data_IF_546041154720
#
_entry.id   IF_546041154720
#
_cell.length_a   1.000
_cell.length_b   1.000
_cell.length_c   1.000
_cell.angle_alpha   90.00
_cell.angle_beta   90.00
_cell.angle_gamma   90.00
#
_symmetry.space_group_name_H-M   'P 1'
#
loop_
_entity.id
_entity.type
_entity.pdbx_description
1 polymer ?
#
# COMPACT_ATOMS: atom_id res chain seq x y z
N UNK A 1 12.95 -18.33 -93.29
CA UNK A 1 12.57 -18.83 -91.71
C UNK A 1 13.44 -18.55 -91.00
N UNK A 2 12.86 -17.80 -90.11
CA UNK A 2 13.60 -17.43 -88.44
C UNK A 2 14.39 -18.69 -88.08
N UNK A 3 15.42 -18.21 -87.00
CA UNK A 3 16.28 -17.47 -86.13
C UNK A 3 17.29 -17.79 -86.07
N UNK A 4 18.71 -16.62 -85.87
CA UNK A 4 18.87 -16.52 -84.76
C UNK A 4 19.68 -17.08 -83.58
N UNK A 5 20.80 -17.43 -83.74
CA UNK A 5 21.50 -18.12 -82.37
C UNK A 5 21.93 -16.98 -81.54
N UNK A 6 21.38 -16.13 -80.22
CA UNK A 6 22.00 -14.99 -79.62
C UNK A 6 22.80 -16.43 -78.16
N UNK A 7 23.58 -15.32 -77.93
CA UNK A 7 24.81 -15.45 -76.80
C UNK A 7 24.01 -15.19 -75.44
N UNK A 8 23.87 -16.35 -74.44
CA UNK A 8 23.03 -16.02 -73.02
C UNK A 8 24.29 -15.18 -72.01
N UNK A 9 24.55 -14.41 -71.85
CA UNK A 9 24.92 -13.40 -70.70
C UNK A 9 24.44 -13.33 -69.47
N UNK A 10 25.33 -14.20 -68.83
CA UNK A 10 25.32 -14.38 -67.08
C UNK A 10 25.07 -13.61 -66.50
N UNK A 11 23.90 -13.20 -65.95
CA UNK A 11 23.48 -11.75 -64.93
C UNK A 11 23.67 -11.91 -63.62
N UNK A 12 24.06 -11.55 -62.66
CA UNK A 12 24.49 -12.07 -61.37
C UNK A 12 23.69 -10.79 -61.18
N UNK A 13 22.46 -11.50 -60.26
CA UNK A 13 21.07 -10.50 -59.55
C UNK A 13 22.25 -10.15 -58.04
N UNK A 14 22.20 -9.10 -57.78
CA UNK A 14 22.79 -8.58 -56.35
C UNK A 14 21.71 -8.35 -55.76
N UNK A 15 20.99 -8.88 -54.92
CA UNK A 15 20.28 -8.76 -53.83
C UNK A 15 20.43 -7.85 -52.73
N UNK A 16 19.84 -6.65 -52.96
CA UNK A 16 20.15 -5.73 -51.76
C UNK A 16 19.00 -5.78 -50.57
N UNK A 17 19.75 -5.90 -49.54
CA UNK A 17 19.08 -6.50 -48.66
C UNK A 17 18.79 -4.74 -47.81
N UNK A 18 17.46 -4.52 -47.65
CA UNK A 18 16.90 -3.63 -46.73
C UNK A 18 16.41 -3.69 -45.69
N UNK A 19 17.19 -3.47 -44.51
CA UNK A 19 17.16 -3.27 -43.30
C UNK A 19 15.56 -2.75 -42.99
N UNK A 20 14.57 -3.55 -42.28
CA UNK A 20 13.46 -2.50 -42.42
C UNK A 20 14.44 -1.54 -40.64
N UNK A 21 13.73 -0.42 -39.80
CA UNK A 21 14.14 0.10 -39.03
C UNK A 21 13.28 -0.44 -37.71
N UNK A 22 13.95 -1.53 -37.13
CA UNK A 22 13.26 -2.06 -36.19
C UNK A 22 13.13 -0.72 -34.86
N UNK A 23 11.19 -0.38 -34.87
CA UNK A 23 10.65 0.47 -33.99
C UNK A 23 11.39 -0.20 -32.49
N UNK A 24 11.34 0.54 -31.37
CA UNK A 24 12.07 0.12 -30.17
C UNK A 24 10.38 0.08 -30.10
N UNK A 25 10.31 -1.18 -29.10
CA UNK A 25 9.19 -1.84 -28.82
C UNK A 25 9.10 -0.66 -27.04
N UNK A 26 8.52 -0.01 -27.47
CA UNK A 26 8.20 0.81 -26.02
C UNK A 26 6.91 -0.51 -25.45
N UNK A 27 7.49 -0.82 -24.25
CA UNK A 27 6.42 -1.34 -23.38
C UNK A 27 5.64 -0.11 -23.11
N UNK A 28 4.59 -0.76 -22.92
CA UNK A 28 2.97 -0.25 -22.33
C UNK A 28 2.75 0.92 -21.47
N UNK A 29 3.58 0.14 -20.53
CA UNK A 29 4.13 0.83 -19.19
C UNK A 29 5.07 2.53 -19.26
N UNK A 30 5.62 2.63 -20.32
CA UNK A 30 6.19 3.65 -21.02
C UNK A 30 5.32 4.93 -21.39
N UNK A 31 4.06 4.37 -21.62
CA UNK A 31 2.55 5.15 -21.93
C UNK A 31 1.83 5.68 -20.61
N UNK A 32 2.44 5.43 -19.45
CA UNK A 32 1.65 5.71 -18.35
C UNK A 32 2.79 5.98 -17.43
N UNK A 33 3.62 6.77 -17.39
CA UNK A 33 4.20 7.41 -16.87
C UNK A 33 4.17 7.11 -15.46
N UNK A 34 4.60 6.64 -14.49
CA UNK A 34 4.45 6.51 -12.83
C UNK A 34 5.50 7.87 -12.19
N UNK A 35 4.86 8.50 -10.83
CA UNK A 35 5.67 9.23 -10.61
C UNK A 35 7.12 9.34 -10.26
N UNK A 36 8.05 10.13 -10.46
CA UNK A 36 9.22 9.98 -9.92
C UNK A 36 8.89 9.02 -8.56
N UNK A 37 10.46 8.04 -8.05
CA UNK A 37 10.56 7.29 -7.22
C UNK A 37 11.23 8.02 -5.57
N UNK A 38 10.78 7.79 -4.51
CA UNK A 38 11.90 8.66 -3.37
C UNK A 38 12.39 7.04 -3.24
N UNK A 39 13.95 7.11 -2.24
CA UNK A 39 14.08 6.13 -1.59
C UNK A 39 14.34 6.54 -0.18
N UNK A 40 13.41 5.97 0.56
CA UNK A 40 13.39 5.74 1.98
C UNK A 40 14.33 5.38 2.76
N UNK A 41 15.21 6.12 3.47
CA UNK A 41 16.06 6.05 4.71
C UNK A 41 15.60 5.52 5.81
N UNK A 42 14.32 5.55 6.51
CA UNK A 42 13.80 5.10 7.93
C UNK A 42 13.29 3.57 7.52
N UNK A 43 12.73 3.30 5.97
CA UNK A 43 12.12 1.89 5.82
C UNK A 43 12.97 1.15 5.01
N UNK A 44 14.45 1.26 4.32
CA UNK A 44 15.01 0.67 3.44
C UNK A 44 13.88 0.38 1.97
N UNK A 45 13.18 1.21 1.67
CA UNK A 45 12.67 1.27 0.53
C UNK A 45 12.30 1.87 -0.52
N UNK A 46 11.37 1.73 -1.43
CA UNK A 46 11.42 2.82 -2.96
C UNK A 46 9.95 3.10 -3.06
N UNK A 47 9.45 4.48 -2.47
CA UNK A 47 8.07 4.81 -2.32
C UNK A 47 7.57 5.51 -3.36
N UNK A 48 6.36 5.40 -3.82
CA UNK A 48 6.25 6.32 -4.64
C UNK A 48 4.65 7.45 -4.10
N UNK A 49 4.67 8.05 -4.62
CA UNK A 49 3.19 8.93 -4.59
C UNK A 49 1.87 8.33 -5.10
N UNK A 50 1.14 8.37 -4.55
CA UNK A 50 -0.19 7.55 -5.28
C UNK A 50 -0.88 8.42 -5.90
N UNK A 51 -1.08 8.86 -6.88
CA UNK A 51 -1.61 9.64 -8.22
C UNK A 51 -2.60 8.44 -9.03
N UNK A 52 -3.46 9.12 -10.12
CA UNK A 52 -3.87 8.15 -10.71
C UNK A 52 -3.57 7.02 -11.64
N UNK A 53 -2.10 7.10 -11.60
CA UNK A 53 -1.07 6.33 -12.58
C UNK A 53 -0.79 4.99 -11.44
N UNK A 54 -0.40 5.74 -10.50
CA UNK A 54 -0.46 4.36 -9.50
C UNK A 54 -1.26 3.39 -9.16
N UNK A 55 -2.65 4.51 -8.80
CA UNK A 55 -3.70 3.34 -8.68
C UNK A 55 -4.60 2.82 -9.44
N UNK A 56 -3.94 2.76 -10.81
CA UNK A 56 -4.33 1.97 -11.93
C UNK A 56 -3.48 0.81 -12.36
N UNK A 57 -1.94 0.87 -12.06
CA UNK A 57 -0.97 0.32 -12.00
C UNK A 57 -1.09 -0.66 -11.11
N UNK A 58 -1.42 -0.76 -9.35
CA UNK A 58 -1.49 -1.40 -8.38
C UNK A 58 -2.28 -2.00 -8.26
N UNK A 59 -3.90 -1.52 -8.71
CA UNK A 59 -5.02 -1.75 -8.74
C UNK A 59 -5.90 -1.34 -6.98
N UNK A 60 -5.29 -0.14 -6.50
CA UNK A 60 -5.60 0.58 -5.92
C UNK A 60 -7.00 0.91 -5.61
N UNK A 61 -7.94 0.76 -4.15
CA UNK A 61 -8.77 1.46 -4.39
C UNK A 61 -8.91 2.82 -4.14
N UNK A 62 -9.48 3.68 -4.60
CA UNK A 62 -9.83 4.69 -4.27
C UNK A 62 -10.25 5.43 -3.07
N UNK A 63 -10.12 4.70 -2.49
CA UNK A 63 -10.02 5.14 -0.58
C UNK A 63 -8.80 4.57 -0.09
N UNK A 64 -7.83 4.35 -0.52
CA UNK A 64 -6.57 3.62 -0.20
C UNK A 64 -5.35 5.10 -0.28
N UNK A 65 -5.86 5.65 0.66
CA UNK A 65 -4.49 6.86 1.09
C UNK A 65 -2.95 6.25 1.67
N UNK A 66 -2.24 7.05 1.23
CA UNK A 66 -0.75 6.70 1.26
C UNK A 66 0.19 6.95 0.99
N UNK A 67 1.28 6.41 0.86
CA UNK A 67 2.35 5.68 -0.22
C UNK A 67 2.81 4.54 -0.15
N UNK A 68 2.99 4.09 -1.54
CA UNK A 68 3.18 3.01 -2.30
C UNK A 68 4.50 2.66 -1.86
N UNK A 69 4.53 1.27 -1.39
CA UNK A 69 5.92 0.78 -1.13
C UNK A 69 6.49 0.04 -2.80
N UNK A 70 6.79 0.55 -3.66
CA UNK A 70 7.66 -0.11 -5.21
C UNK A 70 8.09 -1.49 -4.96
N UNK A 71 9.27 -1.48 -4.14
CA UNK A 71 10.61 -2.50 -3.87
C UNK A 71 11.11 -1.56 -2.26
N UNK A 72 11.30 -3.19 -1.55
CA UNK A 72 11.86 -2.96 0.09
C UNK A 72 13.58 -3.89 -0.38
N UNK A 73 14.40 -3.45 0.39
CA UNK A 73 15.66 -4.15 0.45
C UNK A 73 15.57 -5.38 1.56
N UNK A 74 15.80 -6.22 0.74
CA UNK A 74 16.07 -7.60 2.15
C UNK A 74 17.14 -7.23 2.65
N UNK A 75 16.18 -7.53 4.26
CA UNK A 75 17.11 -7.56 5.48
C UNK A 75 17.13 -6.02 5.64
N UNK A 76 16.68 -5.14 5.37
CA UNK A 76 16.16 -3.81 5.33
C UNK A 76 14.86 -3.87 6.62
N UNK A 77 14.86 -2.67 6.96
CA UNK A 77 14.18 -2.10 8.06
C UNK A 77 12.32 -2.33 7.87
N UNK A 78 12.26 -2.39 6.62
CA UNK A 78 11.00 -2.62 6.20
C UNK A 78 10.49 -4.17 5.55
N UNK A 79 11.35 -5.13 5.15
CA UNK A 79 11.43 -6.51 5.37
C UNK A 79 11.46 -6.95 6.44
N UNK A 80 11.91 -6.19 7.57
CA UNK A 80 12.10 -6.97 9.00
C UNK A 80 10.60 -7.50 9.51
N UNK A 81 9.89 -6.17 9.21
CA UNK A 81 8.38 -5.85 9.92
C UNK A 81 7.56 -6.52 8.66
N UNK A 82 8.04 -7.27 7.75
CA UNK A 82 7.43 -8.31 6.10
C UNK A 82 6.59 -7.24 5.58
N UNK A 83 7.31 -6.12 5.47
CA UNK A 83 6.53 -4.98 4.53
C UNK A 83 6.73 -5.35 3.33
N UNK A 84 5.88 -5.64 2.16
CA UNK A 84 6.11 -6.26 0.90
C UNK A 84 5.84 -4.74 -0.34
N UNK A 85 6.88 -5.20 -1.18
CA UNK A 85 5.99 -4.80 -2.62
C UNK A 85 4.69 -4.63 -2.72
N UNK A 86 4.18 -3.12 -3.07
CA UNK A 86 2.46 -3.85 -3.22
C UNK A 86 1.76 -3.04 -1.98
N UNK A 87 2.42 -2.96 -0.71
CA UNK A 87 1.87 -2.22 0.32
C UNK A 87 1.44 -0.98 0.31
N UNK A 88 0.43 -0.05 1.12
CA UNK A 88 0.54 1.23 0.63
C UNK A 88 0.73 1.61 2.38
N UNK A 89 1.64 2.41 2.85
CA UNK A 89 2.19 2.78 4.16
C UNK A 89 1.27 4.35 4.23
N UNK A 90 0.19 4.15 5.18
CA UNK A 90 -0.89 4.91 5.46
C UNK A 90 -0.09 5.90 6.93
N UNK A 91 0.01 5.73 7.37
CA UNK A 91 0.18 6.24 8.95
C UNK A 91 1.46 5.81 9.53
N UNK A 92 2.72 6.44 10.01
CA UNK A 92 3.43 6.33 10.98
C UNK A 92 3.49 7.09 12.10
N UNK A 93 3.57 6.67 13.68
CA UNK A 93 3.56 7.16 14.55
C UNK A 93 2.10 8.24 15.07
N UNK A 94 1.50 7.97 14.39
CA UNK A 94 0.12 8.79 14.62
C UNK A 94 0.29 9.76 13.42
N UNK A 95 0.55 9.86 12.44
CA UNK A 95 0.75 11.00 11.62
C UNK A 95 0.69 10.44 10.11
N UNK A 96 -0.38 11.00 9.36
CA UNK A 96 -0.52 10.21 7.58
C UNK A 96 0.77 10.61 6.60
N UNK A 97 1.05 9.43 6.29
CA UNK A 97 2.16 10.08 5.42
C UNK A 97 0.99 10.03 3.85
N UNK A 98 1.24 11.24 3.06
CA UNK A 98 1.19 11.92 1.94
C UNK A 98 1.72 11.85 0.78
N UNK A 99 3.19 11.70 1.33
CA UNK A 99 3.92 12.06 0.49
C UNK A 99 5.66 11.17 1.13
N UNK A 100 6.43 11.14 0.25
CA UNK A 100 7.11 9.62 0.00
C UNK A 100 8.24 10.42 1.27
N UNK A 101 8.48 11.60 1.25
CA UNK A 101 9.93 12.22 1.96
C UNK A 101 8.84 12.22 3.34
N UNK A 102 7.97 12.16 3.64
CA UNK A 102 7.08 12.66 4.98
C UNK A 102 7.23 11.63 5.99
N UNK A 103 7.56 10.38 5.49
CA UNK A 103 7.71 9.48 6.20
C UNK A 103 9.08 9.52 6.82
N UNK A 104 10.32 9.88 6.05
CA UNK A 104 11.29 10.10 6.43
C UNK A 104 11.38 11.13 7.22
N UNK A 105 10.99 12.35 7.29
CA UNK A 105 10.66 14.00 8.26
C UNK A 105 10.05 13.28 9.81
N UNK A 106 9.19 12.51 9.69
CA UNK A 106 8.17 12.00 10.90
C UNK A 106 9.28 11.54 12.13
N UNK A 107 10.30 10.31 11.10
CA UNK A 107 11.20 9.67 11.72
C UNK A 107 11.89 10.11 12.06
N UNK A 108 12.66 11.21 11.35
CA UNK A 108 13.96 11.60 11.63
C UNK A 108 13.76 12.91 12.88
N UNK A 109 12.66 13.75 13.15
CA UNK A 109 12.35 14.30 14.26
C UNK A 109 12.15 13.63 15.55
N UNK A 110 11.32 12.00 15.64
CA UNK A 110 11.37 11.46 16.79
C UNK A 110 12.56 10.87 16.84
N UNK A 111 13.49 10.57 16.19
CA UNK A 111 15.05 9.89 16.19
C UNK A 111 15.73 11.13 17.25
N UNK A 112 15.56 12.65 17.26
CA UNK A 112 16.64 13.62 17.58
C UNK A 112 15.90 13.33 18.92
N UNK A 113 14.69 13.18 19.38
CA UNK A 113 13.90 13.03 20.16
C UNK A 113 14.13 12.00 21.35
N UNK A 114 14.60 10.71 20.57
CA UNK A 114 15.52 9.62 21.10
C UNK A 114 14.36 8.65 21.30
N UNK A 115 13.56 8.67 20.35
CA UNK A 115 12.30 7.55 20.36
C UNK A 115 12.77 6.74 19.14
N UNK A 116 12.76 5.47 19.18
CA UNK A 116 13.54 4.44 18.33
C UNK A 116 12.36 3.25 17.63
N UNK A 117 11.07 3.14 18.50
CA UNK A 117 9.95 2.37 18.38
C UNK A 117 8.93 3.11 17.51
N UNK A 118 8.70 2.68 16.37
CA UNK A 118 7.57 3.24 15.11
C UNK A 118 6.73 2.33 15.11
N UNK A 119 4.96 2.91 15.70
CA UNK A 119 3.93 1.94 15.53
C UNK A 119 4.14 2.39 13.77
N UNK A 120 3.43 1.75 12.51
CA UNK A 120 2.92 2.49 11.53
C UNK A 120 1.78 1.05 10.92
N UNK A 121 0.50 1.82 10.26
CA UNK A 121 -0.40 1.58 9.51
C UNK A 121 0.00 1.29 8.03
N UNK A 122 -0.20 0.58 7.65
CA UNK A 122 -0.27 -0.43 6.45
C UNK A 122 -1.89 -1.06 5.76
N UNK A 123 -1.95 -0.76 3.99
CA UNK A 123 -2.55 -1.72 3.54
C UNK A 123 -1.88 -2.48 3.27
N UNK A 124 -2.57 -3.83 3.19
CA UNK A 124 -1.76 -4.76 2.30
C UNK A 124 -3.34 -5.25 1.37
N UNK A 125 -3.46 -4.97 0.06
CA UNK A 125 -4.45 -5.66 -0.68
C UNK A 125 -5.94 -5.15 -0.61
N UNK A 126 -5.66 -3.71 0.11
CA UNK A 126 -7.30 -3.05 0.66
C UNK A 126 -7.03 -3.19 2.36
N UNK A 127 -6.62 -4.27 2.91
CA UNK A 127 -6.89 -4.60 4.11
C UNK A 127 -6.13 -3.26 5.08
N UNK A 128 -6.70 -2.47 5.65
CA UNK A 128 -5.29 -1.83 6.79
C UNK A 128 -4.81 -3.09 8.21
N UNK A 129 -3.90 -2.85 8.42
CA UNK A 129 -2.71 -3.40 8.90
C UNK A 129 -1.98 -2.65 9.78
N UNK A 130 -1.24 -3.41 10.71
CA UNK A 130 -0.30 -2.22 11.82
C UNK A 130 0.52 -3.06 11.85
N UNK A 131 1.65 -2.77 12.01
CA UNK A 131 3.39 -3.19 12.59
C UNK A 131 4.18 -1.83 12.99
N UNK A 132 5.36 -2.67 13.72
CA UNK A 132 6.20 -1.60 14.30
C UNK A 132 7.84 -1.75 14.00
N UNK A 133 8.46 -0.90 13.83
CA UNK A 133 9.59 -0.98 12.99
C UNK A 133 10.77 -0.41 14.54
N UNK A 134 11.81 -0.85 14.93
CA UNK A 134 12.82 0.09 15.60
C UNK A 134 13.56 0.51 15.14
N UNK A 135 13.96 1.55 14.50
CA UNK A 135 14.63 2.14 13.98
C UNK A 135 15.61 3.40 14.99
N UNK A 136 16.74 2.94 15.07
CA UNK A 136 17.96 3.65 15.22
C UNK A 136 18.06 5.41 14.37
N UNK A 137 19.39 6.60 15.09
CA UNK A 137 19.78 7.11 14.02
C UNK A 137 20.78 6.78 13.26
N UNK A 138 21.73 5.84 14.08
CA UNK A 138 22.59 4.58 13.25
C UNK A 138 22.35 4.35 12.14
N UNK A 139 20.72 3.54 11.69
CA UNK A 139 20.25 2.51 11.16
C UNK A 139 19.72 3.81 9.98
N UNK A 140 19.21 4.63 10.60
CA UNK A 140 18.96 5.67 9.43
C UNK A 140 20.06 6.35 9.16
N UNK A 141 21.03 6.71 9.13
CA UNK A 141 22.22 7.46 8.58
C UNK A 141 23.02 6.26 7.80
N UNK A 142 22.66 4.71 7.44
CA UNK A 142 22.94 3.84 6.75
C UNK A 142 23.30 4.43 5.37
N UNK A 143 24.05 4.30 4.73
CA UNK A 143 23.90 4.60 3.27
C UNK A 143 23.68 3.89 2.24
N UNK A 144 22.62 4.01 1.88
CA UNK A 144 22.16 2.92 0.61
C UNK A 144 22.62 3.22 -0.76
N UNK A 145 23.42 2.31 -1.16
CA UNK A 145 23.68 2.02 -2.77
C UNK A 145 22.90 2.08 -3.65
N UNK A 146 21.85 3.37 -4.14
CA UNK A 146 21.06 3.11 -4.64
C UNK A 146 20.91 2.79 -6.11
N UNK A 147 22.60 2.34 -6.80
CA UNK A 147 22.52 1.96 -7.97
C UNK A 147 22.83 0.29 -7.93
N UNK A 148 22.42 -0.40 -6.38
CA UNK A 148 22.01 -1.66 -6.10
C UNK A 148 20.93 -2.08 -5.72
N UNK A 149 19.27 -1.25 -5.91
CA UNK A 149 18.30 -1.25 -5.63
C UNK A 149 17.78 -2.12 -6.86
N UNK A 150 18.14 -2.02 -8.18
CA UNK A 150 17.59 -3.10 -9.05
C UNK A 150 17.75 -4.48 -8.22
N UNK A 151 18.52 -5.37 -7.09
CA UNK A 151 18.31 -6.45 -6.60
C UNK A 151 17.57 -6.50 -5.46
N UNK A 152 16.84 -5.63 -5.20
CA UNK A 152 15.51 -5.68 -4.18
C UNK A 152 14.67 -6.35 -4.74
N UNK A 153 13.83 -6.64 -3.41
CA UNK A 153 12.49 -6.93 -3.63
C UNK A 153 11.48 -6.43 -4.30
N UNK A 154 11.00 -6.39 -5.69
CA UNK A 154 9.94 -5.58 -6.53
C UNK A 154 8.67 -6.40 -6.44
N UNK A 155 7.76 -5.76 -6.61
CA UNK A 155 6.63 -5.59 -7.02
C UNK A 155 6.76 -6.34 -7.99
N UNK A 156 6.17 -7.48 -9.04
CA UNK A 156 6.54 -8.30 -10.29
C UNK A 156 5.24 -8.30 -10.84
N UNK A 157 5.00 -7.98 -11.53
CA UNK A 157 3.42 -8.11 -12.80
C UNK A 157 4.08 -8.41 -14.18
N UNK A 158 3.29 -9.03 -14.61
CA UNK A 158 3.69 -9.38 -16.11
C UNK A 158 4.49 -8.47 -17.41
N UNK A 159 3.71 -7.06 -17.09
CA UNK A 159 3.74 -5.89 -17.76
C UNK A 159 4.69 -4.48 -17.30
N UNK A 160 5.34 -4.37 -15.73
CA UNK A 160 6.00 -3.80 -15.37
C UNK A 160 7.45 -4.41 -15.49
N UNK A 161 8.54 -3.54 -15.36
CA UNK A 161 9.94 -4.06 -15.69
C UNK A 161 10.05 -3.21 -14.58
N UNK A 162 11.07 -3.10 -13.19
CA UNK A 162 11.49 -2.54 -12.42
C UNK A 162 12.96 -1.85 -13.35
N UNK A 163 13.68 -2.79 -13.76
CA UNK A 163 15.01 -2.14 -14.31
C UNK A 163 14.83 -1.11 -15.55
N UNK A 164 13.52 -1.29 -16.35
CA UNK A 164 13.78 -0.14 -17.12
C UNK A 164 12.93 1.64 -16.28
N UNK A 165 12.02 0.78 -15.25
CA UNK A 165 11.89 2.35 -14.78
C UNK A 165 12.80 2.62 -13.90
N UNK A 166 14.38 1.98 -13.28
CA UNK A 166 15.46 2.26 -12.91
C UNK A 166 16.24 2.85 -13.82
N UNK A 167 16.19 2.49 -15.07
CA UNK A 167 16.84 3.35 -16.13
C UNK A 167 16.48 4.46 -16.29
N UNK A 168 15.02 4.79 -16.49
CA UNK A 168 14.57 6.15 -16.55
C UNK A 168 15.03 6.75 -15.59
N UNK A 169 14.49 6.83 -13.99
CA UNK A 169 14.34 7.80 -13.34
C UNK A 169 15.72 7.81 -12.13
N UNK A 170 16.70 6.85 -12.44
CA UNK A 170 18.07 6.46 -11.78
C UNK A 170 18.82 8.00 -11.70
N UNK A 171 19.03 8.89 -12.47
CA UNK A 171 19.62 10.45 -12.57
C UNK A 171 18.85 11.33 -11.29
N UNK A 172 17.53 11.18 -11.17
CA UNK A 172 16.79 11.75 -10.12
C UNK A 172 16.53 10.93 -8.83
N UNK A 173 16.58 9.63 -9.02
CA UNK A 173 16.60 9.12 -7.51
C UNK A 173 17.95 9.34 -7.18
N UNK A 174 19.18 9.64 -7.39
CA UNK A 174 20.17 9.61 -6.79
C UNK A 174 20.42 11.23 -6.43
N UNK A 175 20.23 12.19 -7.22
CA UNK A 175 20.27 13.62 -6.81
C UNK A 175 18.92 13.78 -5.75
N UNK A 176 17.95 13.12 -5.89
CA UNK A 176 16.66 12.85 -4.81
C UNK A 176 17.26 12.82 -3.05
N UNK A 177 17.63 11.77 -3.55
CA UNK A 177 18.08 11.13 -1.90
C UNK A 177 19.33 11.45 -1.78
N UNK A 178 20.63 12.37 -2.37
CA UNK A 178 21.48 12.99 -2.38
C UNK A 178 21.09 14.39 -1.08
N UNK A 179 20.13 15.00 -2.03
CA UNK A 179 19.29 15.81 -1.49
C UNK A 179 18.41 15.85 -0.28
N UNK A 180 17.62 15.14 -0.06
CA UNK A 180 16.91 14.35 0.82
C UNK A 180 17.01 14.83 2.13
N UNK A 181 18.19 14.51 2.61
CA UNK A 181 18.96 14.50 4.03
C UNK A 181 19.11 16.15 4.28
N UNK A 182 19.80 16.96 3.41
CA UNK A 182 19.43 18.49 3.58
C UNK A 182 18.03 18.98 3.94
N UNK A 183 16.84 18.42 3.04
CA UNK A 183 15.71 18.66 2.94
C UNK A 183 14.88 18.45 4.35
N UNK A 184 15.28 17.46 4.61
CA UNK A 184 14.56 16.74 6.34
C UNK A 184 15.06 17.44 7.10
N UNK A 185 16.30 17.47 7.02
CA UNK A 185 16.91 18.44 8.02
C UNK A 185 16.62 19.66 8.37
N UNK A 186 16.11 20.53 6.99
CA UNK A 186 15.66 21.72 7.15
C UNK A 186 13.95 21.72 7.69
N UNK A 187 13.10 20.96 7.15
CA UNK A 187 11.62 20.94 7.47
C UNK A 187 11.84 21.08 8.86
N UNK A 188 12.23 19.47 9.42
CA UNK A 188 12.36 19.22 10.91
C UNK A 188 12.85 20.54 11.78
N UNK A 189 13.74 20.87 11.66
CA UNK A 189 14.12 21.95 12.05
C UNK A 189 13.23 23.28 11.95
N UNK A 190 12.05 23.41 11.58
CA UNK A 190 11.08 24.38 11.21
C UNK A 190 10.39 24.02 12.51
N UNK A 191 9.85 25.50 12.76
CA UNK A 191 9.41 25.77 13.59
C UNK A 191 7.36 25.28 13.38
N UNK A 192 7.56 25.17 12.16
CA UNK A 192 5.80 24.95 11.90
C UNK A 192 6.05 23.53 11.84
N UNK A 193 6.58 22.58 11.48
CA UNK A 193 6.48 21.20 11.12
C UNK A 193 6.55 21.06 13.29
N UNK A 194 7.52 21.42 13.33
CA UNK A 194 7.82 20.99 15.32
C UNK A 194 6.64 21.07 16.19
N UNK A 195 6.00 22.53 15.71
CA UNK A 195 4.52 22.97 16.03
C UNK A 195 3.26 21.80 15.43
N UNK A 196 3.18 21.55 14.57
CA UNK A 196 2.67 20.25 13.42
C UNK A 196 2.51 19.00 14.33
N UNK A 197 3.57 18.45 14.51
CA UNK A 197 4.31 17.25 15.06
C UNK A 197 3.72 17.31 16.88
N UNK A 198 3.41 18.66 17.28
CA UNK A 198 3.08 18.62 19.33
C UNK A 198 1.60 18.38 19.06
N UNK A 199 1.03 18.89 18.03
CA UNK A 199 -0.34 19.34 18.19
C UNK A 199 -0.84 18.06 17.67
N UNK A 200 -0.52 17.05 17.39
CA UNK A 200 -1.72 16.16 16.57
C UNK A 200 -1.77 14.45 17.82
N UNK A 201 -0.53 14.76 18.86
CA UNK A 201 -1.25 13.66 19.83
C UNK A 201 -2.28 14.17 20.43
N UNK A 202 -2.89 15.19 20.61
CA UNK A 202 -4.22 15.49 21.34
C UNK A 202 -5.42 14.94 21.09
N UNK A 203 -5.98 14.28 19.57
CA UNK A 203 -6.92 14.45 19.10
C UNK A 203 -7.80 12.64 19.29
N UNK A 204 -6.66 11.56 19.97
CA UNK A 204 -6.90 10.65 19.25
C UNK A 204 -8.74 9.84 20.20
N UNK A 205 -9.13 11.05 20.73
CA UNK A 205 -10.07 10.31 22.05
C UNK A 205 -11.55 10.83 21.70
N UNK A 206 -12.11 10.85 20.33
CA UNK A 206 -13.09 11.07 19.56
C UNK A 206 -13.92 10.59 18.72
N UNK A 207 -13.89 9.17 18.77
CA UNK A 207 -14.94 8.78 18.13
C UNK A 207 -15.43 7.25 18.45
N UNK A 208 -15.67 7.52 19.61
CA UNK A 208 -16.67 6.28 19.69
C UNK A 208 -18.11 7.01 20.16
N UNK A 209 -18.76 7.80 19.80
CA UNK A 209 -20.02 7.88 19.78
C UNK A 209 -21.15 7.25 19.14
N UNK A 210 -21.20 5.56 20.30
CA UNK A 210 -22.02 5.61 20.44
C UNK A 210 -23.02 5.73 21.16
N UNK A 211 -24.57 6.43 20.56
CA UNK A 211 -25.66 6.01 20.69
C UNK A 211 -26.48 7.55 20.25
N UNK A 212 -27.80 7.00 19.81
CA UNK A 212 -28.52 7.80 18.49
C UNK A 212 -29.66 7.52 17.77
N UNK A 213 -30.46 6.08 18.44
CA UNK A 213 -31.39 6.02 17.80
C UNK A 213 -32.30 7.06 17.71
N UNK A 214 -32.48 7.42 16.88
CA UNK A 214 -33.05 8.93 16.65
C UNK A 214 -34.82 8.60 16.81
N UNK A 215 -35.56 8.91 17.85
CA UNK A 215 -36.86 8.51 17.50
C UNK A 215 -37.66 9.95 16.31
N UNK A 216 -38.11 9.45 15.79
CA UNK A 216 -39.13 10.37 14.88
C UNK A 216 -40.61 10.74 15.54
N UNK A 217 -40.39 11.64 16.64
CA UNK A 217 -41.50 12.11 17.27
C UNK A 217 -41.79 13.26 16.38
N UNK A 218 -43.29 13.30 15.67
CA UNK A 218 -43.55 14.04 14.61
C UNK A 218 -44.31 15.07 15.56
N UNK A 219 -44.18 16.45 15.03
CA UNK A 219 -44.79 18.00 15.86
C UNK A 219 -46.34 17.53 15.52
N UNK A 220 -46.68 17.72 16.38
CA UNK A 220 -48.81 17.59 16.32
C UNK A 220 -49.04 19.03 17.04
N UNK A 221 -49.81 19.72 15.83
CA UNK A 221 -50.59 21.44 16.11
C UNK A 221 -51.78 21.26 16.50
N UNK A 222 -52.02 21.60 17.82
CA UNK A 222 -52.91 21.56 18.43
C UNK A 222 -54.31 22.74 17.20
N UNK A 223 -56.03 21.67 17.81
CA UNK A 223 -56.45 21.99 17.22
C UNK A 223 -57.96 21.30 18.27
N UNK A 224 -58.39 21.83 18.82
CA UNK A 224 -59.73 21.65 19.94
C UNK A 224 -60.84 20.98 19.52
N UNK A 225 -61.25 19.94 19.90
CA UNK A 225 -63.03 19.22 19.90
C UNK A 225 -63.04 18.32 20.93
N UNK A 226 -64.04 18.75 21.42
CA UNK A 226 -64.95 18.69 22.81
C UNK A 226 -65.44 16.94 22.38
N UNK A 227 -65.97 16.76 24.03
CA UNK A 227 -67.30 15.48 24.01
C UNK A 227 -66.64 14.08 24.32
N UNK A 228 -67.42 14.08 25.73
CA UNK A 228 -67.97 12.87 26.09
C UNK A 228 -67.03 11.09 26.25
N UNK A 229 -66.57 11.09 27.32
CA UNK A 229 -67.60 10.12 28.81
C UNK A 229 -67.78 8.69 28.48
N UNK A 230 -67.61 7.50 29.35
CA UNK A 230 -67.53 6.28 29.59
C UNK A 230 -66.50 5.51 28.36
N UNK A 231 -65.92 4.41 29.15
CA UNK A 231 -66.00 3.72 29.89
C UNK A 231 -65.22 2.49 30.22
N UNK A 232 -64.76 2.06 31.55
CA UNK A 232 -65.40 0.52 31.88
C UNK A 232 -64.24 -0.31 31.84
N UNK A 233 -63.50 -1.36 33.00
CA UNK A 233 -62.83 -2.52 32.88
C UNK A 233 -61.51 -2.89 32.94
N UNK A 234 -60.96 -2.56 33.53
CA UNK A 234 -61.06 -3.84 34.85
C UNK A 234 -59.89 -5.49 33.70
N UNK A 235 -59.37 -5.84 34.82
CA UNK A 235 -58.48 -7.52 34.34
C UNK A 235 -57.93 -7.32 33.56
N UNK A 236 -56.49 -8.46 32.99
CA UNK A 236 -56.12 -9.30 33.96
C UNK A 236 -54.60 -9.11 33.94
N UNK A 237 -53.54 -9.67 35.09
CA UNK A 237 -53.54 -11.10 35.19
C UNK A 237 -53.10 -12.43 34.98
N UNK A 238 -51.78 -12.10 34.77
CA UNK A 238 -50.72 -13.64 34.71
C UNK A 238 -49.63 -13.29 34.42
N UNK A 239 -49.10 -13.67 35.86
CA UNK A 239 -47.70 -13.95 36.00
C UNK A 239 -47.42 -15.86 35.38
N UNK A 240 -46.87 -16.47 34.97
CA UNK A 240 -46.01 -18.17 34.20
C UNK A 240 -45.02 -17.52 33.94
N UNK A 241 -43.74 -18.02 34.14
CA UNK A 241 -43.27 -19.84 34.71
C UNK A 241 -42.68 -20.30 33.29
N UNK A 242 -41.67 -20.67 34.27
CA UNK A 242 -40.95 -21.99 33.39
C UNK A 242 -39.35 -22.20 32.36
N UNK A 243 -38.10 -22.40 32.44
CA UNK A 243 -37.70 -23.27 32.89
C UNK A 243 -37.07 -24.20 32.14
N UNK A 244 -35.65 -25.11 32.08
CA UNK A 244 -35.35 -25.96 31.87
C UNK A 244 -34.53 -25.78 30.12
N UNK A 245 -33.90 -26.04 29.87
CA UNK A 245 -32.66 -27.20 30.23
C UNK A 245 -32.64 -27.96 28.93
N UNK A 246 -31.39 -28.16 28.13
CA UNK A 246 -30.88 -29.19 27.35
C UNK A 246 -29.43 -29.12 27.34
N UNK A 247 -28.08 -29.78 27.73
CA UNK A 247 -27.48 -30.30 26.95
C UNK A 247 -27.63 -31.20 25.83
N UNK A 248 -26.12 -31.14 25.42
CA UNK A 248 -25.76 -32.82 24.66
C UNK A 248 -24.89 -32.55 24.51
N UNK A 249 -23.89 -33.51 25.43
CA UNK A 249 -22.25 -33.99 24.60
C UNK A 249 -22.08 -34.85 23.43
N UNK A 250 -20.50 -35.69 23.28
CA UNK A 250 -20.32 -36.57 22.18
C UNK A 250 -19.90 -36.06 20.40
N UNK A 251 -18.77 -36.28 19.96
CA UNK A 251 -18.05 -37.69 20.30
C UNK A 251 -16.80 -37.04 18.73
N UNK A 252 -15.87 -37.26 19.30
CA UNK A 252 -15.06 -38.52 19.18
C UNK A 252 -14.45 -38.88 17.67
N UNK A 253 -13.27 -38.86 17.53
CA UNK A 253 -12.62 -39.35 15.90
C UNK A 253 -11.23 -39.08 16.17
N UNK A 254 -10.56 -39.55 16.56
CA UNK A 254 -8.98 -40.18 15.91
C UNK A 254 -8.87 -41.23 14.55
N UNK A 255 -8.22 -41.20 13.69
CA UNK A 255 -7.92 -41.73 12.68
C UNK A 255 -6.49 -41.87 12.24
N UNK A 256 -5.62 -42.81 12.07
CA UNK A 256 -4.47 -42.55 11.96
C UNK A 256 -3.91 -43.17 10.66
N UNK A 257 -2.73 -43.00 10.38
CA UNK A 257 -2.23 -43.85 9.46
C UNK A 257 -1.17 -43.46 7.72
N UNK A 258 -0.26 -43.53 7.73
CA UNK A 258 0.52 -43.68 6.21
C UNK A 258 2.00 -43.32 6.31
N UNK A 259 2.75 -44.13 6.46
CA UNK A 259 3.95 -44.12 6.38
C UNK A 259 3.97 -44.78 4.28
N UNK A 260 5.10 -43.92 3.93
CA UNK A 260 5.95 -45.21 3.09
C UNK A 260 6.28 -43.65 1.96
N UNK A 261 7.98 -43.55 2.54
CA UNK A 261 8.85 -44.81 1.89
C UNK A 261 9.83 -44.89 0.41
N UNK A 262 10.72 -44.11 0.19
CA UNK A 262 11.36 -44.85 -0.99
C UNK A 262 12.13 -44.45 -2.22
N UNK A 263 13.05 -43.73 -2.53
CA UNK A 263 14.03 -44.26 -3.66
C UNK A 263 13.77 -43.26 -4.69
N UNK A 264 14.55 -43.31 -5.34
CA UNK A 264 15.81 -43.50 -6.03
C UNK A 264 16.12 -42.46 -7.13
N UNK A 265 18.01 -42.39 -7.23
CA UNK A 265 18.62 -41.92 -8.39
C UNK A 265 18.43 -42.03 -9.90
N UNK A 266 18.28 -41.20 -10.77
CA UNK A 266 19.29 -41.16 -12.10
C UNK A 266 19.49 -39.35 -12.41
#
# INVERSE_FOLDING_TARGET
>A
MRNSLRVLLLLGAAAHLSVLPVAPIVSAYAQQALPAPYVSRAFDAVLLPIDGAVRSAFDLDSSVEGVLVLAVQPGGVADQQGVEPGDVIYEVKGRRITTPISLDEVVYYWLQQGIFDFGFDYYRAGVLSSASAYITLELYQEVIEITEITSWSVWSYEEFSFEEYYEEYSEELIESYESSEELIEETVSSEEFSSEMSEEEDDVDDAVEDDGTEDDAAEDDGSEDDMSEDDGSEDDGSEDDGADDDGSEDDGGEDDGGEDDGGDEE
#
